data_IF_160091416788
#
_entry.id   IF_160091416788
#
_cell.length_a   1.000
_cell.length_b   1.000
_cell.length_c   1.000
_cell.angle_alpha   90.00
_cell.angle_beta   90.00
_cell.angle_gamma   90.00
#
_symmetry.space_group_name_H-M   'P 1'
#
loop_
_entity.id
_entity.type
_entity.pdbx_description
1 polymer ?
#
# COMPACT_ATOMS: atom_id res chain seq x y z
N UNK A 1 21.73 -28.05 -28.94
CA UNK A 1 22.36 -27.10 -27.55
C UNK A 1 22.31 -25.29 -27.50
N UNK A 2 21.09 -25.21 -27.88
CA UNK A 2 20.59 -23.80 -28.25
C UNK A 2 20.46 -23.00 -26.54
N UNK A 3 20.72 -22.21 -26.33
CA UNK A 3 20.39 -21.30 -24.78
C UNK A 3 19.07 -20.67 -25.30
N UNK A 4 17.78 -20.71 -24.15
CA UNK A 4 16.50 -20.61 -24.30
C UNK A 4 17.13 -19.24 -23.68
N UNK A 5 17.22 -17.96 -24.30
CA UNK A 5 16.74 -16.58 -23.86
C UNK A 5 15.65 -16.57 -22.90
N UNK A 6 15.93 -16.12 -21.52
CA UNK A 6 15.09 -15.94 -20.35
C UNK A 6 14.57 -14.67 -20.87
N UNK A 7 12.96 -14.29 -20.92
CA UNK A 7 11.91 -13.35 -21.08
C UNK A 7 12.64 -12.08 -20.40
N UNK A 8 13.43 -11.46 -20.58
CA UNK A 8 13.39 -10.18 -19.44
C UNK A 8 12.52 -9.05 -19.92
N UNK A 9 11.18 -9.47 -18.84
CA UNK A 9 9.85 -8.81 -18.95
C UNK A 9 10.08 -7.56 -18.56
N UNK A 10 10.63 -6.43 -18.82
CA UNK A 10 10.81 -4.83 -18.23
C UNK A 10 9.16 -4.22 -19.25
N UNK A 11 8.53 -4.28 -18.16
CA UNK A 11 7.11 -3.28 -18.88
C UNK A 11 7.48 -2.03 -18.51
N UNK A 12 7.40 -1.37 -19.25
CA UNK A 12 7.69 0.17 -18.86
C UNK A 12 6.02 0.55 -18.55
N UNK A 13 5.78 0.93 -17.79
CA UNK A 13 3.98 1.77 -17.58
C UNK A 13 4.46 3.48 -17.25
N UNK A 14 4.05 3.59 -18.49
CA UNK A 14 4.20 5.04 -18.40
C UNK A 14 3.50 5.89 -17.98
N UNK A 15 3.65 6.41 -16.10
CA UNK A 15 3.59 7.29 -15.50
C UNK A 15 4.19 6.76 -14.04
N UNK A 16 5.46 6.68 -14.27
CA UNK A 16 5.98 6.49 -13.18
C UNK A 16 6.09 6.76 -11.65
N UNK A 17 5.07 6.49 -11.35
CA UNK A 17 5.47 5.99 -9.53
C UNK A 17 5.39 5.27 -9.25
N UNK A 18 6.96 5.07 -8.82
CA UNK A 18 7.10 3.84 -8.20
C UNK A 18 6.92 3.74 -6.34
N UNK A 19 5.81 2.41 -6.24
CA UNK A 19 5.75 1.53 -4.92
C UNK A 19 6.32 0.93 -4.57
N UNK A 20 6.34 1.84 -2.99
CA UNK A 20 7.85 1.13 -2.42
C UNK A 20 6.76 0.44 -0.80
N UNK A 21 7.28 -0.32 -0.56
CA UNK A 21 6.85 -1.32 0.65
C UNK A 21 7.93 -1.08 1.66
N UNK A 22 8.39 -0.75 2.54
CA UNK A 22 9.34 -0.84 3.44
C UNK A 22 9.14 -0.83 4.89
N UNK A 23 10.11 -2.00 5.20
CA UNK A 23 9.75 -2.30 7.23
C UNK A 23 11.03 -2.25 7.58
N UNK A 24 10.69 -1.60 8.79
CA UNK A 24 11.83 -0.95 9.87
C UNK A 24 11.79 -1.40 11.50
N UNK A 25 12.51 -2.51 11.90
CA UNK A 25 12.57 -2.83 13.08
C UNK A 25 12.25 -1.83 14.13
N UNK A 26 11.79 -1.65 14.90
CA UNK A 26 11.51 -0.92 16.14
C UNK A 26 11.56 -1.91 17.33
N UNK A 27 12.42 -1.10 18.37
CA UNK A 27 12.34 -1.90 19.39
C UNK A 27 11.08 -1.82 20.61
N UNK A 28 10.41 -2.49 21.45
CA UNK A 28 9.38 -2.58 21.54
C UNK A 28 9.22 -1.54 22.63
N UNK A 29 10.42 -0.93 23.66
CA UNK A 29 10.88 0.03 24.69
C UNK A 29 10.09 1.10 23.87
N UNK A 30 10.31 1.26 22.75
CA UNK A 30 10.05 2.55 21.61
C UNK A 30 9.23 2.58 21.05
N UNK A 31 7.88 1.98 20.93
CA UNK A 31 6.58 1.81 20.57
C UNK A 31 6.01 2.88 21.32
N UNK A 32 6.09 2.46 22.51
CA UNK A 32 4.97 3.34 23.25
C UNK A 32 5.42 5.12 23.18
N UNK A 33 6.65 5.32 22.92
CA UNK A 33 7.22 6.64 22.91
C UNK A 33 6.77 7.19 21.52
N UNK A 34 6.68 6.04 20.26
CA UNK A 34 6.81 6.47 19.38
C UNK A 34 5.45 7.61 18.48
N UNK A 35 3.92 7.05 19.36
CA UNK A 35 2.90 7.57 19.29
C UNK A 35 2.86 9.84 20.18
N UNK A 36 3.95 9.10 20.80
CA UNK A 36 4.00 10.90 21.45
C UNK A 36 4.68 11.59 20.99
N UNK A 37 6.18 10.70 20.31
CA UNK A 37 7.15 11.15 19.54
C UNK A 37 6.23 12.18 18.20
N UNK A 38 5.66 11.56 17.46
CA UNK A 38 5.07 11.56 16.33
C UNK A 38 3.78 12.79 16.55
N UNK A 39 3.14 12.27 17.35
CA UNK A 39 2.23 13.54 18.03
C UNK A 39 2.76 14.78 18.07
N UNK A 40 4.06 14.49 18.59
CA UNK A 40 5.33 15.66 19.25
C UNK A 40 5.58 16.59 18.28
N UNK A 41 6.15 16.01 16.92
CA UNK A 41 7.15 15.87 16.24
C UNK A 41 6.29 16.77 15.25
N UNK A 42 4.73 16.22 14.48
CA UNK A 42 3.81 16.85 14.16
C UNK A 42 3.28 18.37 14.21
N UNK A 43 2.61 18.25 15.51
CA UNK A 43 2.41 19.57 16.36
C UNK A 43 3.07 20.47 16.76
N UNK A 44 4.37 20.38 16.82
CA UNK A 44 5.53 21.53 16.72
C UNK A 44 5.94 21.91 14.95
N UNK A 45 5.66 21.23 14.20
CA UNK A 45 5.90 21.68 12.93
C UNK A 45 4.49 22.20 12.41
N UNK A 46 5.07 24.07 12.08
CA UNK A 46 4.00 24.99 11.62
C UNK A 46 3.65 24.83 10.28
N UNK A 47 3.84 23.86 9.84
CA UNK A 47 3.37 23.27 8.54
C UNK A 47 3.12 21.39 8.43
N UNK A 48 3.00 20.75 8.83
CA UNK A 48 2.68 19.22 9.24
C UNK A 48 2.69 18.79 7.53
N UNK A 49 2.16 19.21 6.63
CA UNK A 49 1.95 18.46 5.25
C UNK A 49 3.52 18.38 4.98
N UNK A 50 4.35 19.30 5.25
CA UNK A 50 6.14 19.38 4.52
C UNK A 50 6.63 18.23 5.27
N UNK A 51 6.10 18.01 6.59
CA UNK A 51 6.81 16.69 7.19
C UNK A 51 7.04 15.28 6.11
N UNK A 52 5.30 14.93 5.64
CA UNK A 52 5.49 14.12 4.71
C UNK A 52 5.68 14.24 3.63
N UNK A 53 6.23 15.40 3.07
CA UNK A 53 6.83 15.91 1.95
C UNK A 53 5.66 15.61 0.34
N UNK A 54 4.43 16.60 1.06
CA UNK A 54 3.33 16.47 0.28
C UNK A 54 3.03 17.73 -0.28
N UNK A 55 2.95 18.64 -1.24
CA UNK A 55 2.04 19.42 -1.61
C UNK A 55 3.11 20.84 -1.29
N UNK A 56 4.70 20.53 -1.13
CA UNK A 56 5.43 21.31 -0.24
C UNK A 56 6.10 22.37 -1.52
N UNK A 57 6.11 22.22 -2.79
CA UNK A 57 6.94 23.02 -4.01
C UNK A 57 6.40 22.34 -5.19
N UNK A 58 7.07 22.43 -6.68
CA UNK A 58 6.88 22.59 -7.79
C UNK A 58 8.34 21.19 -8.11
N UNK A 59 8.82 20.31 -7.07
CA UNK A 59 9.46 19.45 -7.30
C UNK A 59 8.79 18.54 -7.36
N UNK A 60 9.65 17.77 -8.72
CA UNK A 60 9.12 16.52 -9.47
C UNK A 60 9.25 14.80 -8.32
N UNK A 61 10.21 14.95 -7.49
CA UNK A 61 10.45 14.38 -6.93
C UNK A 61 10.17 14.14 -5.27
N UNK A 62 8.72 15.04 -5.20
CA UNK A 62 8.27 14.71 -3.90
C UNK A 62 7.30 13.30 -4.13
N UNK A 63 7.02 12.50 -2.92
CA UNK A 63 6.31 11.52 -2.86
C UNK A 63 4.45 11.72 -2.87
N UNK A 64 3.81 11.13 -3.78
CA UNK A 64 2.40 10.94 -4.13
C UNK A 64 1.74 10.78 -3.20
N UNK A 65 2.23 9.85 -2.12
CA UNK A 65 1.16 8.97 -1.25
C UNK A 65 2.57 8.22 0.12
N UNK A 66 1.74 8.71 1.08
CA UNK A 66 2.89 8.21 2.02
C UNK A 66 1.71 7.63 3.18
N UNK A 67 1.98 6.85 3.63
CA UNK A 67 0.81 5.75 4.39
C UNK A 67 2.03 5.05 5.58
N UNK A 68 2.08 5.33 6.67
CA UNK A 68 2.94 4.86 8.17
C UNK A 68 2.16 4.45 8.80
N UNK A 69 2.48 2.90 9.12
CA UNK A 69 1.93 1.36 10.06
C UNK A 69 2.42 0.98 11.19
N UNK A 70 2.03 0.60 11.95
CA UNK A 70 2.72 0.39 13.12
C UNK A 70 2.05 -1.53 13.04
N UNK A 71 3.35 -2.04 12.85
CA UNK A 71 2.91 -3.82 13.12
C UNK A 71 3.57 -3.96 14.54
N UNK A 72 2.73 -4.65 15.52
CA UNK A 72 2.98 -5.19 16.69
C UNK A 72 2.81 -6.81 16.49
N UNK A 73 4.06 -7.72 17.31
CA UNK A 73 3.25 -8.51 16.66
C UNK A 73 4.10 -9.41 18.25
N UNK A 74 3.78 -10.73 18.86
CA UNK A 74 4.30 -11.30 20.12
C UNK A 74 6.29 -11.20 19.51
N UNK A 75 6.67 -11.04 18.58
CA UNK A 75 8.35 -11.14 18.19
C UNK A 75 8.82 -9.85 17.93
N UNK A 76 7.86 -9.19 17.94
CA UNK A 76 8.85 -7.34 17.77
C UNK A 76 7.66 -6.66 17.17
N UNK A 77 7.81 -5.24 16.88
CA UNK A 77 7.64 -4.34 16.72
C UNK A 77 8.03 -3.46 14.57
N UNK A 78 7.59 -3.59 14.10
CA UNK A 78 7.80 -2.79 12.70
C UNK A 78 6.98 -1.35 12.79
N UNK A 79 7.89 -0.47 12.03
CA UNK A 79 7.49 0.73 11.35
C UNK A 79 7.31 0.79 9.76
N UNK A 80 6.02 0.66 9.43
CA UNK A 80 6.02 0.14 7.76
C UNK A 80 5.89 1.43 7.19
N UNK A 81 6.00 1.42 6.35
CA UNK A 81 6.08 2.84 4.98
C UNK A 81 5.34 2.13 3.96
N UNK A 82 4.64 2.66 3.33
CA UNK A 82 3.78 2.39 1.50
C UNK A 82 4.28 4.17 1.34
N UNK A 83 4.80 3.66 -0.06
CA UNK A 83 5.03 5.15 -0.03
C UNK A 83 4.87 5.27 -1.99
N UNK A 84 4.37 6.26 -2.53
CA UNK A 84 3.96 6.33 -4.02
C UNK A 84 5.14 7.14 -4.10
N UNK A 85 5.92 7.22 -5.67
CA UNK A 85 6.52 8.99 -5.54
C UNK A 85 7.84 8.46 -6.93
N UNK A 86 8.06 9.10 -7.29
CA UNK A 86 9.64 8.65 -8.16
C UNK A 86 10.79 8.30 -7.74
N UNK A 87 11.17 7.48 -7.71
CA UNK A 87 12.07 6.88 -7.02
C UNK A 87 13.38 7.32 -7.72
N UNK A 88 14.52 8.42 -6.44
CA UNK A 88 15.80 8.71 -6.62
C UNK A 88 16.52 7.41 -6.96
N UNK A 89 17.39 7.48 -7.90
CA UNK A 89 18.42 6.75 -8.93
C UNK A 89 18.01 5.50 -8.45
N UNK A 90 17.21 4.93 -9.03
CA UNK A 90 16.53 3.25 -9.13
C UNK A 90 16.98 2.69 -7.47
N UNK A 91 16.74 3.42 -6.63
CA UNK A 91 16.90 3.02 -4.92
C UNK A 91 15.75 3.51 -4.15
N UNK A 92 14.60 2.53 -3.96
CA UNK A 92 13.32 2.22 -3.10
C UNK A 92 13.51 2.64 -1.90
N UNK A 93 14.86 2.30 -0.94
CA UNK A 93 15.03 2.49 0.31
C UNK A 93 15.22 4.61 0.64
N UNK A 94 15.87 5.49 -1.15
CA UNK A 94 16.24 6.62 -0.59
C UNK A 94 14.47 7.57 -1.31
N UNK A 95 13.37 6.66 -1.52
CA UNK A 95 12.23 7.55 -1.45
C UNK A 95 11.90 7.65 -0.08
N UNK A 96 11.61 6.27 0.57
CA UNK A 96 11.32 6.49 1.83
C UNK A 96 12.07 7.40 2.89
N UNK A 97 13.47 7.48 2.53
CA UNK A 97 14.50 7.90 3.90
C UNK A 97 14.22 9.34 2.92
N UNK A 98 14.18 9.81 1.49
CA UNK A 98 13.59 11.24 1.27
C UNK A 98 12.42 11.53 2.40
N UNK A 99 11.76 11.26 2.38
CA UNK A 99 10.33 11.89 3.94
C UNK A 99 11.27 12.77 5.06
N UNK A 100 10.52 13.53 5.07
CA UNK A 100 11.28 14.55 5.96
C UNK A 100 10.91 13.98 7.28
N UNK A 101 9.17 13.23 7.44
CA UNK A 101 8.76 12.55 8.41
C UNK A 101 9.71 11.66 9.06
N UNK A 102 10.33 10.60 8.15
CA UNK A 102 11.10 9.73 8.17
C UNK A 102 12.61 10.15 8.66
N UNK A 103 13.45 11.46 8.45
CA UNK A 103 14.19 11.96 8.35
C UNK A 103 14.59 12.20 10.28
N UNK A 104 13.13 12.78 10.62
CA UNK A 104 12.88 13.22 11.95
C UNK A 104 12.40 12.10 12.85
N UNK A 105 12.32 11.19 12.55
CA UNK A 105 11.83 9.66 13.54
C UNK A 105 13.25 8.78 13.63
N UNK A 106 13.78 9.15 12.09
CA UNK A 106 15.07 8.03 11.98
C UNK A 106 16.15 8.15 13.20
N UNK A 107 16.33 9.38 13.88
CA UNK A 107 17.67 9.77 14.58
C UNK A 107 17.01 9.22 16.25
N UNK A 108 15.75 9.05 16.50
CA UNK A 108 14.98 8.96 17.53
C UNK A 108 14.65 7.51 17.58
N UNK A 109 14.27 6.76 16.75
CA UNK A 109 14.02 5.12 16.77
C UNK A 109 14.86 4.47 16.14
N UNK A 110 16.13 4.79 15.74
CA UNK A 110 17.50 4.10 15.36
C UNK A 110 16.68 3.23 14.27
N UNK A 111 16.13 3.48 13.78
CA UNK A 111 15.46 3.28 11.92
C UNK A 111 16.93 2.32 11.36
N UNK A 112 16.87 1.12 11.27
CA UNK A 112 18.25 0.62 10.50
C UNK A 112 17.65 -0.70 9.69
N UNK A 113 18.35 -1.91 8.89
CA UNK A 113 17.75 -2.56 8.22
C UNK A 113 16.47 -3.11 7.45
N UNK A 114 15.91 -1.57 6.95
CA UNK A 114 15.07 -1.89 6.13
C UNK A 114 14.76 -3.44 5.30
N UNK A 115 13.65 -3.92 4.96
CA UNK A 115 13.29 -4.72 4.36
C UNK A 115 12.34 -4.48 3.29
N UNK A 116 12.69 -4.15 2.18
CA UNK A 116 12.50 -3.44 0.88
C UNK A 116 11.57 -4.64 0.02
N UNK A 117 10.17 -4.54 -0.13
CA UNK A 117 9.28 -5.53 -1.05
C UNK A 117 8.50 -4.71 -2.50
N UNK A 118 8.69 -5.38 -3.66
CA UNK A 118 8.31 -4.80 -4.39
C UNK A 118 6.69 -5.50 -4.73
N UNK A 119 5.90 -4.77 -5.21
CA UNK A 119 4.70 -4.72 -5.79
C UNK A 119 4.64 -6.04 -7.04
N UNK A 120 3.51 -6.70 -6.67
CA UNK A 120 3.49 -7.51 -7.50
C UNK A 120 1.90 -7.02 -8.67
N UNK A 121 0.84 -6.45 -7.72
CA UNK A 121 -0.15 -5.57 -8.52
C UNK A 121 0.21 -4.09 -7.66
N UNK A 122 -0.57 -3.35 -8.78
CA UNK A 122 -0.77 -1.89 -8.58
C UNK A 122 -1.99 -1.32 -8.90
N UNK A 123 -2.89 -1.09 -8.02
CA UNK A 123 -4.24 -0.41 -8.83
C UNK A 123 -4.24 1.24 -8.11
N UNK A 124 -4.57 1.80 -9.17
CA UNK A 124 -4.76 3.10 -8.79
C UNK A 124 -6.35 3.92 -9.40
N UNK A 125 -6.87 4.30 -8.83
CA UNK A 125 -7.93 5.11 -9.59
C UNK A 125 -7.42 6.46 -10.30
N UNK A 126 -8.40 6.96 -10.78
CA UNK A 126 -7.72 7.89 -12.41
C UNK A 126 -8.56 8.98 -11.02
N UNK A 127 -9.36 9.00 -10.52
CA UNK A 127 -10.37 10.32 -9.94
C UNK A 127 -10.10 10.26 -8.47
N UNK A 128 -8.94 9.33 -7.98
CA UNK A 128 -8.56 9.38 -6.71
C UNK A 128 -8.57 10.23 -6.33
N UNK A 129 -9.31 10.95 -5.19
CA UNK A 129 -9.65 12.32 -4.46
C UNK A 129 -8.27 12.11 -3.78
N UNK A 130 -7.82 13.80 -3.50
CA UNK A 130 -7.02 14.32 -2.62
C UNK A 130 -7.51 13.95 -1.01
N UNK A 131 -6.88 12.55 -0.25
CA UNK A 131 -7.64 12.34 0.09
C UNK A 131 -6.75 13.22 1.98
N UNK A 132 -7.64 13.60 3.28
CA UNK A 132 -7.12 13.95 4.66
C UNK A 132 -7.73 13.17 5.88
N UNK A 133 -6.86 13.04 6.34
CA UNK A 133 -7.52 12.30 7.81
C UNK A 133 -7.26 13.19 9.05
N UNK A 134 -8.15 13.04 9.51
CA UNK A 134 -7.75 13.93 11.17
C UNK A 134 -8.15 13.36 12.10
N UNK A 135 -7.13 12.72 12.91
CA UNK A 135 -6.75 13.13 14.73
C UNK A 135 -6.58 12.82 15.46
N UNK A 136 -6.47 13.60 16.55
CA UNK A 136 -5.17 13.48 17.48
C UNK A 136 -5.59 13.38 18.87
N UNK A 137 -4.90 12.84 19.64
CA UNK A 137 -6.07 12.10 21.05
C UNK A 137 -6.81 10.84 20.99
N UNK A 138 -6.39 10.10 20.04
CA UNK A 138 -6.54 8.42 19.83
C UNK A 138 -7.03 7.95 18.62
N UNK A 139 -6.69 8.42 17.51
CA UNK A 139 -7.75 8.00 16.11
C UNK A 139 -6.62 8.74 15.01
N UNK A 140 -5.92 7.43 14.30
CA UNK A 140 -5.09 7.47 12.70
C UNK A 140 -4.95 9.66 12.27
N UNK A 141 -3.45 9.46 12.30
CA UNK A 141 -3.30 10.96 12.02
C UNK A 141 -3.57 10.98 10.01
N UNK A 142 -3.53 11.87 9.40
CA UNK A 142 -3.54 12.20 8.20
C UNK A 142 -3.28 13.38 7.39
N UNK A 143 -2.70 13.73 6.24
CA UNK A 143 -2.01 15.07 6.35
C UNK A 143 -2.42 15.22 4.71
N UNK A 144 -3.17 15.28 4.02
CA UNK A 144 -3.68 15.63 2.70
C UNK A 144 -3.97 17.26 2.43
N UNK A 145 -3.85 17.67 1.41
CA UNK A 145 -3.93 18.68 0.50
C UNK A 145 -5.50 19.32 0.41
N UNK A 146 -6.37 19.58 0.82
CA UNK A 146 -7.55 20.25 0.33
C UNK A 146 -8.57 20.61 1.74
N UNK A 147 -9.35 21.39 1.19
CA UNK A 147 -10.54 22.01 1.94
C UNK A 147 -11.78 21.51 2.26
N UNK A 148 -11.75 20.11 2.07
CA UNK A 148 -13.18 19.05 1.85
C UNK A 148 -13.37 18.64 3.61
N UNK A 149 -14.69 18.67 4.13
CA UNK A 149 -14.97 18.50 5.63
C UNK A 149 -15.34 16.66 5.49
N UNK A 150 -15.02 15.91 4.53
CA UNK A 150 -15.34 14.70 4.12
C UNK A 150 -14.60 13.92 5.41
N UNK A 151 -15.36 12.97 5.47
CA UNK A 151 -15.06 11.51 6.56
C UNK A 151 -13.77 11.19 6.08
N UNK A 152 -12.49 10.44 6.42
CA UNK A 152 -11.27 10.17 6.05
C UNK A 152 -11.16 8.72 5.46
N UNK A 153 -10.50 8.39 4.40
CA UNK A 153 -9.86 7.14 3.42
C UNK A 153 -10.51 6.15 4.46
N UNK A 154 -10.17 4.81 4.79
CA UNK A 154 -10.17 3.78 5.18
C UNK A 154 -8.78 3.19 4.75
N UNK A 155 -8.28 3.44 5.21
CA UNK A 155 -6.41 3.15 4.72
C UNK A 155 -6.14 1.71 6.02
N UNK A 156 -6.28 0.59 5.11
CA UNK A 156 -5.70 -1.03 5.73
C UNK A 156 -4.82 -1.75 5.13
N UNK A 157 -4.04 -2.13 5.74
CA UNK A 157 -3.02 -3.11 5.36
C UNK A 157 -3.39 -5.02 5.95
N UNK A 158 -3.55 -5.59 4.87
CA UNK A 158 -3.92 -7.10 5.38
C UNK A 158 -2.42 -7.92 4.80
N UNK A 159 -2.03 -9.03 5.86
CA UNK A 159 -1.53 -9.84 5.57
C UNK A 159 -1.76 -11.18 5.71
N UNK A 160 -2.40 -11.89 4.84
CA UNK A 160 -2.57 -13.41 4.92
C UNK A 160 -1.68 -14.03 4.58
N UNK A 161 -1.00 -15.43 5.56
CA UNK A 161 -0.66 -16.29 4.83
C UNK A 161 -0.98 -17.18 3.63
N UNK A 162 0.46 -17.59 3.20
CA UNK A 162 -0.14 -18.22 1.98
C UNK A 162 0.55 -19.50 2.12
N UNK A 163 -0.51 -20.97 1.47
CA UNK A 163 -0.17 -22.27 1.59
C UNK A 163 1.54 -22.30 0.98
N UNK A 164 2.23 -23.30 1.69
CA UNK A 164 3.58 -23.48 1.17
C UNK A 164 3.50 -23.58 0.07
N UNK A 165 4.43 -23.78 -0.70
CA UNK A 165 4.63 -24.05 -2.21
C UNK A 165 3.77 -23.75 -3.40
N UNK A 166 3.17 -22.81 -2.99
CA UNK A 166 2.19 -22.02 -4.06
C UNK A 166 2.69 -20.31 -4.05
N UNK A 167 3.46 -20.09 -3.88
CA UNK A 167 3.71 -18.45 -3.87
C UNK A 167 4.42 -17.92 -5.66
N UNK A 168 4.43 -19.36 -6.01
CA UNK A 168 5.37 -19.23 -7.51
C UNK A 168 4.10 -19.04 -8.56
N UNK A 169 3.31 -19.96 -7.97
CA UNK A 169 1.99 -20.60 -8.91
C UNK A 169 0.88 -19.39 -9.15
N UNK A 170 0.75 -18.43 -7.29
CA UNK A 170 -0.17 -16.83 -7.38
C UNK A 170 0.81 -16.17 -7.76
N UNK A 171 1.94 -15.92 -8.09
CA UNK A 171 3.66 -14.93 -8.49
C UNK A 171 2.84 -15.30 -10.19
N UNK A 172 2.52 -16.24 -11.02
CA UNK A 172 2.68 -16.42 -12.35
C UNK A 172 1.09 -16.52 -12.75
N UNK A 173 0.23 -16.61 -11.56
CA UNK A 173 -1.03 -16.58 -12.03
C UNK A 173 -0.94 -14.72 -12.12
N UNK A 174 -0.98 -13.97 -11.10
CA UNK A 174 -1.11 -12.50 -11.20
C UNK A 174 -0.22 -11.96 -12.19
N UNK A 175 1.25 -12.54 -12.66
CA UNK A 175 1.49 -12.01 -13.40
C UNK A 175 0.92 -11.97 -14.89
N UNK A 176 0.16 -13.48 -14.95
CA UNK A 176 -0.83 -13.56 -16.08
C UNK A 176 -1.68 -13.35 -16.40
N UNK A 177 -2.08 -12.69 -15.50
CA UNK A 177 -3.67 -11.54 -15.21
C UNK A 177 -3.05 -10.59 -15.55
N UNK A 178 -2.28 -9.94 -15.27
CA UNK A 178 -1.27 -8.69 -15.64
C UNK A 178 -1.00 -9.08 -16.77
N UNK A 179 -0.75 -9.77 -17.85
CA UNK A 179 0.25 -9.71 -19.04
C UNK A 179 -1.31 -10.44 -19.98
N UNK A 180 -2.02 -10.85 -19.41
CA UNK A 180 -3.11 -10.87 -20.16
C UNK A 180 -3.95 -9.77 -20.08
N UNK A 181 -4.29 -8.38 -19.15
CA UNK A 181 -4.58 -7.53 -19.19
C UNK A 181 -3.77 -6.08 -20.00
N UNK A 182 -2.57 -6.40 -20.24
CA UNK A 182 -1.29 -5.92 -20.67
C UNK A 182 -1.14 -6.16 -22.67
N UNK A 183 -2.08 -7.13 -23.30
CA UNK A 183 -2.29 -7.46 -24.79
C UNK A 183 -2.15 -5.95 -25.39
N UNK A 184 -2.91 -4.84 -25.04
CA UNK A 184 -2.76 -3.62 -25.95
C UNK A 184 -4.35 -3.43 -26.54
N UNK A 185 -5.39 -4.56 -25.91
CA UNK A 185 -6.56 -4.15 -26.65
C UNK A 185 -7.70 -4.33 -25.18
N UNK A 186 -7.01 -4.35 -24.18
CA UNK A 186 -7.95 -4.69 -22.71
C UNK A 186 -7.73 -3.35 -21.59
N UNK A 187 -6.47 -2.65 -22.17
CA UNK A 187 -6.58 -1.41 -21.21
C UNK A 187 -8.18 -0.48 -21.12
N UNK A 188 -9.12 -0.46 -22.25
CA UNK A 188 -10.25 -0.37 -22.45
C UNK A 188 -11.30 -0.69 -21.89
N UNK A 189 -11.12 -2.60 -21.96
CA UNK A 189 -11.92 -3.37 -20.86
C UNK A 189 -11.55 -3.50 -19.40
N UNK A 190 -10.58 -3.21 -19.14
CA UNK A 190 -10.10 -3.13 -17.80
C UNK A 190 -10.54 -1.72 -17.37
N UNK A 191 -10.80 -0.41 -17.84
CA UNK A 191 -11.38 0.79 -17.88
C UNK A 191 -13.28 0.41 -17.60
N UNK A 192 -13.47 -0.02 -18.37
CA UNK A 192 -14.29 -0.86 -18.71
C UNK A 192 -15.78 -1.12 -17.66
N UNK A 193 -14.58 -2.59 -17.47
CA UNK A 193 -15.03 -3.91 -16.09
C UNK A 193 -14.26 -3.40 -14.78
N UNK A 194 -14.03 -2.76 -14.63
CA UNK A 194 -12.93 -2.04 -13.24
C UNK A 194 -13.37 -0.95 -12.98
N UNK A 195 -13.90 0.34 -13.86
CA UNK A 195 -14.59 1.69 -13.04
C UNK A 195 -15.41 1.06 -12.12
N UNK A 196 -16.67 0.65 -12.80
CA UNK A 196 -17.83 0.43 -12.17
C UNK A 196 -17.74 -0.25 -11.00
N UNK A 197 -16.88 -1.09 -10.73
CA UNK A 197 -16.73 -2.13 -9.46
C UNK A 197 -15.70 -1.39 -8.56
N UNK A 198 -14.82 -0.71 -8.94
CA UNK A 198 -13.77 0.39 -8.19
C UNK A 198 -15.15 1.80 -7.41
N UNK A 199 -15.62 2.03 -8.07
CA UNK A 199 -16.68 3.36 -8.09
C UNK A 199 -17.66 2.54 -7.14
N UNK A 200 -18.21 1.47 -7.47
CA UNK A 200 -18.92 0.46 -6.68
C UNK A 200 -18.52 0.21 -5.12
N UNK A 201 -17.48 -0.18 -5.05
CA UNK A 201 -16.72 -0.62 -3.86
C UNK A 201 -16.13 0.50 -2.94
N UNK A 202 -15.56 2.01 -3.42
CA UNK A 202 -15.50 3.02 -3.32
C UNK A 202 -13.55 2.84 -2.91
N UNK A 203 -13.41 1.60 -4.23
CA UNK A 203 -12.04 1.92 -3.69
C UNK A 203 -10.81 2.99 -4.37
N UNK A 204 -10.09 3.22 -3.61
CA UNK A 204 -8.91 4.26 -4.16
C UNK A 204 -7.61 3.87 -4.59
N UNK A 205 -6.95 2.98 -3.96
CA UNK A 205 -6.08 2.25 -3.97
C UNK A 205 -5.32 1.14 -3.67
N UNK A 206 -5.22 -0.20 -4.41
CA UNK A 206 -4.43 -1.48 -4.14
C UNK A 206 -3.50 -1.64 -4.52
N UNK A 207 -2.63 -2.39 -3.56
CA UNK A 207 -1.32 -2.80 -3.61
C UNK A 207 -1.09 -4.04 -3.36
N UNK A 208 -0.99 -5.10 -4.40
CA UNK A 208 -0.54 -6.28 -3.34
C UNK A 208 0.96 -6.56 -3.67
N UNK A 209 1.60 -7.17 -2.58
CA UNK A 209 3.25 -7.69 -2.60
C UNK A 209 3.21 -9.35 -1.81
N UNK A 210 3.98 -9.44 -2.55
CA UNK A 210 4.83 -10.74 -1.76
C UNK A 210 5.95 -10.73 -0.93
N UNK A 211 5.35 -11.50 -0.08
CA UNK A 211 6.68 -11.26 1.36
C UNK A 211 7.09 -12.46 1.97
N UNK A 212 8.07 -12.64 2.07
CA UNK A 212 8.31 -13.94 2.52
C UNK A 212 9.12 -13.73 3.87
N UNK A 213 8.75 -14.29 5.08
CA UNK A 213 9.10 -14.26 7.08
C UNK A 213 9.39 -15.77 6.75
N UNK A 214 10.76 -15.87 7.89
CA UNK A 214 10.91 -17.12 8.48
C UNK A 214 10.58 -18.02 7.87
N UNK A 215 10.57 -18.17 5.78
CA UNK A 215 10.48 -19.19 4.98
C UNK A 215 9.02 -19.36 4.69
N UNK A 216 8.28 -18.70 5.22
CA UNK A 216 6.80 -18.92 5.03
C UNK A 216 6.32 -17.35 3.93
N UNK A 217 5.51 -17.51 3.07
CA UNK A 217 4.91 -16.30 2.24
C UNK A 217 3.61 -15.69 2.64
N UNK A 218 3.79 -14.67 2.02
CA UNK A 218 2.29 -13.66 2.98
C UNK A 218 1.79 -12.57 1.55
N UNK A 219 0.92 -12.90 1.29
CA UNK A 219 0.65 -11.86 0.17
C UNK A 219 0.28 -10.60 1.51
N UNK A 220 0.54 -9.10 1.28
CA UNK A 220 0.50 -8.06 2.04
C UNK A 220 -0.15 -7.41 0.83
N UNK A 221 -1.44 -6.88 1.46
CA UNK A 221 -2.65 -6.09 0.42
C UNK A 221 -2.76 -4.68 1.37
N UNK A 222 -1.95 -3.81 0.78
CA UNK A 222 -2.29 -2.34 1.34
C UNK A 222 -3.99 -2.07 0.10
N UNK A 223 -4.43 -1.38 0.99
CA UNK A 223 -6.09 -1.04 0.30
C UNK A 223 -5.87 0.56 0.77
N UNK A 224 -6.57 1.62 0.00
CA UNK A 224 -6.96 2.66 0.75
C UNK A 224 -8.39 2.72 0.23
N UNK A 225 -9.48 3.02 0.79
CA UNK A 225 -10.78 3.50 -0.03
C UNK A 225 -12.09 3.76 1.19
N UNK A 226 -13.00 4.37 0.79
CA UNK A 226 -13.76 4.72 1.44
C UNK A 226 -14.35 4.07 2.80
N UNK A 227 -15.19 2.72 2.46
CA UNK A 227 -14.98 1.84 3.37
C UNK A 227 -14.92 0.82 3.19
N UNK A 228 -14.17 -0.10 4.09
CA UNK A 228 -13.66 -1.62 4.22
C UNK A 228 -14.72 -2.45 3.92
N UNK A 229 -15.86 -1.82 5.08
CA UNK A 229 -17.13 -2.84 5.07
C UNK A 229 -17.86 -2.71 3.93
N UNK A 230 -17.97 -1.29 3.11
CA UNK A 230 -18.80 -1.28 1.37
C UNK A 230 -17.37 -2.06 1.10
N UNK A 231 -16.69 -2.16 0.95
CA UNK A 231 -15.43 -3.24 -0.07
C UNK A 231 -15.94 -4.35 -0.13
N UNK A 232 -16.09 -4.76 1.07
CA UNK A 232 -16.37 -5.96 1.07
C UNK A 232 -17.58 -6.86 1.10
N UNK A 233 -18.59 -5.56 1.26
CA UNK A 233 -19.88 -6.30 0.70
C UNK A 233 -20.00 -5.72 -0.49
N UNK A 234 -19.55 -5.42 -1.46
CA UNK A 234 -19.68 -5.04 -2.97
C UNK A 234 -18.95 -6.32 -3.36
N UNK A 235 -17.53 -6.82 -2.61
CA UNK A 235 -17.12 -7.87 -3.12
C UNK A 235 -17.87 -9.28 -3.51
N UNK A 236 -18.72 -9.76 -1.94
CA UNK A 236 -19.43 -10.80 -1.81
C UNK A 236 -20.89 -10.78 -2.58
N UNK A 237 -21.40 -9.92 -2.84
CA UNK A 237 -22.75 -9.11 -3.34
C UNK A 237 -22.50 -9.07 -4.98
N UNK A 238 -21.10 -8.90 -5.49
CA UNK A 238 -21.01 -9.11 -6.69
C UNK A 238 -21.16 -10.28 -7.66
N UNK A 239 -21.60 -10.50 -8.81
CA UNK A 239 -21.62 -11.50 -9.64
C UNK A 239 -20.70 -11.56 -10.75
N UNK A 240 -19.90 -10.33 -10.51
CA UNK A 240 -18.52 -10.36 -11.71
C UNK A 240 -17.49 -11.59 -12.30
N UNK A 241 -17.79 -11.98 -12.72
CA UNK A 241 -16.99 -13.24 -13.68
C UNK A 241 -15.26 -13.13 -12.97
N UNK A 242 -14.45 -12.38 -13.05
CA UNK A 242 -13.30 -11.82 -12.79
C UNK A 242 -13.16 -11.73 -11.04
N UNK A 243 -14.07 -11.26 -10.39
CA UNK A 243 -14.39 -11.14 -8.94
C UNK A 243 -14.20 -12.85 -8.68
N UNK A 244 -14.99 -13.78 -8.90
CA UNK A 244 -15.50 -14.69 -8.72
C UNK A 244 -13.94 -15.90 -8.92
N UNK A 245 -13.58 -15.84 -9.96
CA UNK A 245 -12.22 -16.08 -10.18
C UNK A 245 -11.02 -15.81 -9.31
N UNK A 246 -11.00 -14.70 -9.17
CA UNK A 246 -10.55 -14.35 -8.00
C UNK A 246 -10.84 -14.60 -6.58
N UNK A 247 -11.77 -14.98 -6.48
CA UNK A 247 -12.16 -15.61 -4.79
C UNK A 247 -11.36 -16.75 -4.99
N UNK A 248 -11.43 -17.89 -6.18
CA UNK A 248 -11.67 -19.02 -6.05
C UNK A 248 -10.02 -19.19 -6.16
N UNK A 249 -9.26 -18.41 -6.55
CA UNK A 249 -7.17 -18.42 -6.42
C UNK A 249 -6.86 -17.73 -5.39
N UNK A 250 -7.54 -16.77 -4.85
CA UNK A 250 -6.89 -16.92 -3.33
C UNK A 250 -7.68 -17.61 -2.38
N UNK A 251 -8.86 -18.25 -2.45
CA UNK A 251 -9.34 -19.74 -1.43
C UNK A 251 -8.31 -20.81 -1.82
N UNK A 252 -7.86 -20.95 -2.94
CA UNK A 252 -6.83 -21.73 -2.79
C UNK A 252 -5.46 -21.78 -2.72
N UNK A 253 -4.74 -20.52 -2.30
CA UNK A 253 -3.64 -20.17 -2.25
C UNK A 253 -3.63 -19.84 -0.85
N UNK A 254 -4.56 -19.38 0.36
CA UNK A 254 -4.49 -19.10 1.39
C UNK A 254 -4.49 -19.94 2.00
N UNK A 255 -3.53 -19.87 3.54
CA UNK A 255 -3.83 -20.65 4.09
C UNK A 255 -5.15 -21.04 5.26
N UNK A 256 -5.69 -20.32 5.55
CA UNK A 256 -6.70 -19.92 5.89
C UNK A 256 -7.40 -18.73 4.82
N UNK A 257 -8.88 -19.61 4.17
CA UNK A 257 -9.62 -19.05 2.99
C UNK A 257 -10.48 -18.73 4.15
N UNK A 258 -10.81 -18.83 4.75
CA UNK A 258 -11.83 -18.09 5.79
C UNK A 258 -12.19 -16.72 6.02
N UNK A 259 -10.38 -15.89 6.03
CA UNK A 259 -10.25 -14.56 5.68
C UNK A 259 -11.27 -13.98 4.82
N UNK A 260 -11.85 -14.51 3.21
CA UNK A 260 -12.30 -13.83 2.31
C UNK A 260 -13.75 -13.87 2.92
N UNK A 261 -14.02 -14.27 3.86
CA UNK A 261 -15.63 -14.71 4.59
C UNK A 261 -16.11 -13.59 5.36
N UNK A 262 -15.26 -12.69 5.70
CA UNK A 262 -15.94 -11.29 6.35
C UNK A 262 -14.86 -10.45 6.44
N UNK A 263 -14.92 -9.09 7.14
CA UNK A 263 -14.52 -7.98 6.71
C UNK A 263 -12.74 -8.21 7.74
N UNK A 264 -11.47 -8.69 7.15
CA UNK A 264 -10.45 -8.78 7.99
C UNK A 264 -10.14 -8.11 9.05
N UNK A 265 -10.08 -8.15 9.90
CA UNK A 265 -8.83 -7.63 11.22
C UNK A 265 -7.53 -7.16 10.80
N UNK A 266 -7.09 -5.99 10.75
CA UNK A 266 -5.35 -6.13 10.47
C UNK A 266 -5.30 -5.44 11.45
N UNK A 267 -3.74 -6.05 12.04
CA UNK A 267 -2.89 -5.80 12.73
C UNK A 267 -1.90 -4.69 12.60
N UNK A 268 -2.23 -3.90 11.40
CA UNK A 268 -1.60 -3.21 11.15
C UNK A 268 -2.24 -1.79 11.55
N UNK A 269 -1.78 -0.66 12.81
CA UNK A 269 -2.26 0.62 13.24
C UNK A 269 -2.08 1.58 12.27
N UNK A 270 -2.81 1.91 11.44
CA UNK A 270 -2.51 3.24 10.61
C UNK A 270 -2.25 4.32 11.60
N UNK A 271 -0.47 4.75 10.91
CA UNK A 271 -0.01 6.31 12.23
C UNK A 271 -0.34 7.73 11.70
N UNK A 272 0.23 7.42 10.07
CA UNK A 272 0.36 8.54 9.18
C UNK A 272 -0.39 8.07 7.65
N UNK A 273 -0.88 9.00 6.73
CA UNK A 273 -1.51 8.45 5.97
C UNK A 273 -1.47 10.19 4.85
N UNK A 274 -1.25 10.06 3.79
CA UNK A 274 -0.95 11.41 3.18
C UNK A 274 -1.16 10.95 1.59
N UNK A 275 -2.05 11.84 0.72
CA UNK A 275 -1.88 11.91 -0.28
C UNK A 275 -2.39 13.42 -1.12
N UNK A 276 -1.08 13.65 -2.43
CA UNK A 276 -0.94 14.93 -3.25
C UNK A 276 -1.64 14.50 -4.14
N UNK A 277 -2.95 15.63 -4.77
CA UNK A 277 -4.14 15.23 -5.84
C UNK A 277 -3.41 16.12 -7.19
N UNK A 278 -2.10 17.07 -6.40
CA UNK A 278 -1.82 17.75 -7.42
C UNK A 278 -0.89 17.53 -8.59
N UNK A 279 -1.01 16.03 -8.98
CA UNK A 279 0.11 15.40 -10.06
C UNK A 279 -0.92 14.58 -10.99
N UNK A 280 -2.39 14.76 -11.40
CA UNK A 280 -2.49 14.52 -12.98
C UNK A 280 -1.13 14.79 -13.47
#
# INVERSE_FOLDING_TARGET
>A
MSRLDEPTVRAPLQNAADVVYCRYPVSDGRVADLRTDLSRTIRNHSRPERLVGIGVGDDRREPYTVSVFLESFAGGSFLVWHVEGVCPDDDPVSLVEGVALFRALAEHLELDGASVIEPVVFARHPERPGSVARSLDGVPFVLGSTDDDGEPPDVVVFRPRMRSGLPTTVIRWFQRLVAFFEGGRIERAFDEWTEPVVDAEGVHTETAFLEEIDGDWYCVNYLECESRERVWRAYHDSDDAVARVSERALRWSLDDPSFLDRVPETRFELLVHAVNDRRR
#
